data_IF_023139051755
#
_entry.id   IF_023139051755
#
_cell.length_a   1.000
_cell.length_b   1.000
_cell.length_c   1.000
_cell.angle_alpha   90.00
_cell.angle_beta   90.00
_cell.angle_gamma   90.00
#
_symmetry.space_group_name_H-M   'P 1'
#
loop_
_entity.id
_entity.type
_entity.pdbx_description
1 polymer ?
#
# COMPACT_ATOMS: atom_id res chain seq x y z
N UNK A 1 10.48 19.75 15.43
CA UNK A 1 10.05 19.53 14.03
C UNK A 1 10.17 20.13 12.65
N UNK A 2 10.70 19.01 11.85
CA UNK A 2 10.77 19.76 10.62
C UNK A 2 9.67 20.19 9.44
N UNK A 3 9.73 21.94 9.55
CA UNK A 3 8.59 22.27 8.05
C UNK A 3 9.56 22.92 6.73
N UNK A 4 11.13 22.17 6.65
CA UNK A 4 12.10 22.21 5.42
C UNK A 4 11.35 23.10 4.42
N UNK A 5 10.87 21.81 4.05
CA UNK A 5 9.89 21.78 2.45
C UNK A 5 9.31 23.19 2.95
N UNK A 6 8.20 23.54 3.74
CA UNK A 6 7.41 24.50 3.79
C UNK A 6 8.10 25.58 3.39
N UNK A 7 8.88 25.97 4.66
CA UNK A 7 9.89 26.84 4.55
C UNK A 7 10.77 27.51 3.36
N UNK A 8 11.01 26.63 2.51
CA UNK A 8 11.84 26.27 1.39
C UNK A 8 11.03 27.17 0.50
N UNK A 9 9.73 26.32 0.13
CA UNK A 9 7.87 27.09 -0.67
C UNK A 9 8.26 28.60 -0.64
N UNK A 10 8.41 28.79 0.93
CA UNK A 10 7.83 30.08 1.53
C UNK A 10 9.22 31.10 0.83
N UNK A 11 10.14 30.95 1.15
CA UNK A 11 11.52 31.50 0.88
C UNK A 11 11.87 31.93 -0.85
N UNK A 12 11.50 31.09 -1.67
CA UNK A 12 11.18 30.84 -2.76
C UNK A 12 9.97 31.29 -3.20
N UNK A 13 9.00 31.06 -3.05
CA UNK A 13 7.88 31.35 -3.76
C UNK A 13 7.58 30.13 -4.62
N UNK A 14 5.66 29.53 -5.07
CA UNK A 14 5.38 28.68 -5.56
C UNK A 14 5.24 29.22 -7.17
N UNK A 15 5.61 30.45 -7.55
CA UNK A 15 5.47 30.98 -8.62
C UNK A 15 3.71 30.80 -9.30
N UNK A 16 2.72 31.07 -8.28
CA UNK A 16 1.18 31.25 -8.32
C UNK A 16 0.95 29.50 -8.94
N UNK A 17 1.95 28.10 -9.06
CA UNK A 17 1.83 27.10 -8.96
C UNK A 17 1.36 26.29 -7.76
N UNK A 18 0.64 25.19 -7.33
CA UNK A 18 0.36 24.52 -6.39
C UNK A 18 1.84 23.85 -5.98
N UNK A 19 2.46 23.41 -4.89
CA UNK A 19 3.25 22.48 -4.32
C UNK A 19 3.04 21.90 -3.15
N UNK A 20 3.13 20.59 -3.78
CA UNK A 20 2.75 19.59 -2.80
C UNK A 20 3.75 19.87 -1.27
N UNK A 21 2.86 19.40 0.01
CA UNK A 21 3.83 19.36 1.27
C UNK A 21 3.18 17.58 2.09
N UNK A 22 3.80 16.70 1.62
CA UNK A 22 3.87 15.53 2.59
C UNK A 22 3.93 15.23 3.86
N UNK A 23 3.03 14.91 4.75
CA UNK A 23 3.03 15.10 5.88
C UNK A 23 3.48 13.85 6.66
N UNK A 24 3.78 13.39 7.81
CA UNK A 24 5.15 12.05 8.33
C UNK A 24 4.06 10.68 8.53
N UNK A 25 2.36 11.32 8.44
CA UNK A 25 1.44 10.18 8.79
C UNK A 25 0.97 10.12 7.05
N UNK A 26 1.93 10.35 6.34
CA UNK A 26 0.96 10.51 4.67
C UNK A 26 -0.24 11.29 4.14
N UNK A 27 -0.44 12.13 5.08
CA UNK A 27 -1.74 13.17 3.98
C UNK A 27 -0.94 13.80 4.06
N UNK A 28 -1.24 14.90 2.45
CA UNK A 28 -0.53 15.73 1.97
C UNK A 28 -2.03 17.63 1.66
N UNK A 29 -0.96 18.00 1.43
CA UNK A 29 -1.67 19.63 1.17
C UNK A 29 -1.18 20.02 0.20
N UNK A 30 -1.61 20.71 -1.11
CA UNK A 30 -0.79 21.85 -1.75
C UNK A 30 -1.27 23.55 -1.49
N UNK A 31 0.08 23.58 -1.74
CA UNK A 31 0.32 25.02 -1.19
C UNK A 31 0.90 26.10 -2.42
N UNK A 32 -0.17 27.20 -2.91
CA UNK A 32 0.48 29.00 -3.73
C UNK A 32 0.57 29.48 -2.80
N UNK A 33 1.89 29.96 -2.57
CA UNK A 33 2.24 31.38 -1.70
C UNK A 33 3.32 31.87 -2.63
N UNK A 34 3.04 33.12 -2.21
CA UNK A 34 4.10 34.53 -3.16
C UNK A 34 5.69 34.16 -2.08
N UNK A 35 6.94 34.76 -3.00
CA UNK A 35 8.01 34.79 -2.16
C UNK A 35 8.14 35.58 -0.88
N UNK A 36 8.32 34.44 0.27
CA UNK A 36 8.31 35.00 1.57
C UNK A 36 7.17 36.15 1.99
N UNK A 37 6.04 35.56 1.91
CA UNK A 37 4.77 35.31 2.30
C UNK A 37 4.64 35.42 3.86
N UNK A 38 3.85 35.50 4.58
CA UNK A 38 3.01 35.37 5.95
C UNK A 38 2.02 34.73 5.57
N UNK A 39 1.33 34.66 4.31
CA UNK A 39 0.22 33.78 4.04
C UNK A 39 0.14 33.28 2.85
N UNK A 40 -0.36 32.02 2.98
CA UNK A 40 -0.47 31.08 1.71
C UNK A 40 -2.23 31.92 0.62
N UNK A 41 -1.81 31.80 -0.74
CA UNK A 41 -2.95 32.71 -1.38
C UNK A 41 -3.54 31.50 -1.77
N UNK A 42 -3.50 29.97 -1.45
CA UNK A 42 -4.49 29.49 -1.51
C UNK A 42 -4.01 27.85 -0.71
N UNK A 43 -4.75 27.35 0.07
CA UNK A 43 -3.66 26.05 0.05
C UNK A 43 -5.25 24.91 0.10
N UNK A 44 -4.45 23.84 -0.84
CA UNK A 44 -5.58 22.80 -0.93
C UNK A 44 -5.11 21.52 -0.32
N UNK A 45 -6.08 21.18 0.71
CA UNK A 45 -6.17 20.12 1.80
C UNK A 45 -6.88 18.65 0.89
N UNK A 46 -5.69 17.48 0.59
CA UNK A 46 -6.15 16.87 -0.20
C UNK A 46 -7.04 15.70 0.57
N UNK A 47 -7.52 14.96 -0.18
CA UNK A 47 -8.69 13.79 0.95
C UNK A 47 -8.26 13.06 1.56
N UNK A 48 -8.91 13.25 2.99
CA UNK A 48 -7.97 12.59 4.34
C UNK A 48 -7.79 13.40 5.17
N UNK A 49 -7.54 14.24 4.51
CA UNK A 49 -6.17 15.71 5.51
C UNK A 49 -8.09 16.63 6.04
N UNK A 50 -8.54 16.50 6.97
CA UNK A 50 -9.24 17.39 7.40
C UNK A 50 -8.52 19.13 7.75
N UNK A 51 -9.42 19.98 7.57
CA UNK A 51 -8.95 21.21 8.03
C UNK A 51 -9.26 21.12 9.46
N UNK A 52 -7.91 22.14 9.93
CA UNK A 52 -8.37 22.48 11.26
C UNK A 52 -9.50 23.12 12.08
N UNK A 53 -9.34 23.33 13.12
CA UNK A 53 -10.81 24.22 13.64
C UNK A 53 -9.87 25.22 14.11
N UNK A 54 -10.50 26.66 13.14
CA UNK A 54 -10.09 28.28 13.78
C UNK A 54 -10.52 28.77 12.29
N UNK A 55 -11.05 30.39 13.01
CA UNK A 55 -10.56 31.58 11.62
C UNK A 55 -9.83 31.26 10.47
N UNK A 56 -8.58 30.47 10.41
CA UNK A 56 -7.76 30.57 9.44
C UNK A 56 -7.94 29.54 8.02
N UNK A 57 -9.13 28.60 7.93
CA UNK A 57 -9.72 27.31 7.45
C UNK A 57 -11.12 27.80 7.41
N UNK A 58 -11.61 28.96 7.42
CA UNK A 58 -13.13 29.11 7.39
C UNK A 58 -13.29 30.31 5.89
N UNK A 59 -12.48 30.17 5.09
CA UNK A 59 -12.26 31.09 4.01
C UNK A 59 -12.01 30.08 2.95
N UNK A 60 -12.90 28.46 2.85
CA UNK A 60 -12.95 27.66 1.72
C UNK A 60 -13.54 28.80 0.13
N UNK A 61 -13.01 28.11 -0.44
CA UNK A 61 -12.91 28.71 -2.20
C UNK A 61 -14.26 27.60 -2.62
N UNK A 62 -15.22 27.35 -2.49
CA UNK A 62 -16.37 26.64 -2.43
C UNK A 62 -16.66 27.14 -4.33
N UNK A 63 -15.95 28.68 -4.39
CA UNK A 63 -16.70 28.99 -5.68
C UNK A 63 -15.75 28.47 -7.17
N UNK A 64 -14.18 28.56 -6.41
CA UNK A 64 -13.50 27.97 -7.50
C UNK A 64 -14.06 26.33 -8.15
N UNK A 65 -14.18 25.45 -7.31
CA UNK A 65 -15.02 24.34 -7.30
C UNK A 65 -15.95 24.48 -8.29
N UNK A 66 -16.64 24.76 -8.26
CA UNK A 66 -18.33 25.22 -8.68
C UNK A 66 -18.13 26.00 -10.16
N UNK A 67 -17.31 26.82 -10.61
CA UNK A 67 -17.03 27.98 -11.85
C UNK A 67 -15.74 26.99 -12.59
N UNK A 68 -15.05 26.08 -12.17
CA UNK A 68 -13.69 25.09 -13.28
C UNK A 68 -14.68 23.61 -12.90
N UNK A 69 -15.75 23.24 -12.66
CA UNK A 69 -16.01 22.20 -12.84
C UNK A 69 -15.08 20.88 -12.25
N UNK A 70 -14.03 21.49 -11.14
CA UNK A 70 -13.05 20.52 -10.66
C UNK A 70 -13.59 20.10 -9.50
N UNK A 71 -14.25 18.49 -9.72
CA UNK A 71 -13.96 17.68 -8.46
C UNK A 71 -13.12 16.81 -8.54
N UNK A 72 -11.85 18.00 -7.86
CA UNK A 72 -10.95 17.04 -7.44
C UNK A 72 -10.77 16.70 -6.08
N UNK A 73 -11.99 17.05 -5.62
CA UNK A 73 -12.27 16.59 -4.07
C UNK A 73 -11.22 16.89 -2.30
N UNK A 74 -10.20 17.90 -3.30
CA UNK A 74 -9.69 18.80 -2.10
C UNK A 74 -10.75 19.80 -1.93
N UNK A 75 -9.95 19.82 -0.63
CA UNK A 75 -10.73 21.80 -0.24
C UNK A 75 -10.09 23.26 -0.29
N UNK A 76 -10.20 23.81 -1.25
CA UNK A 76 -9.38 25.22 -1.44
C UNK A 76 -9.15 25.88 -0.12
N UNK A 77 -8.68 26.62 0.44
CA UNK A 77 -8.46 27.90 1.57
C UNK A 77 -7.59 28.69 1.02
N UNK A 78 -8.49 29.83 1.73
CA UNK A 78 -7.81 31.29 1.01
C UNK A 78 -7.09 31.82 1.58
N UNK A 79 -6.28 32.16 1.73
CA UNK A 79 -5.39 33.39 2.47
C UNK A 79 -5.13 32.43 3.96
N UNK A 80 -4.92 31.35 4.27
CA UNK A 80 -4.27 30.70 5.40
C UNK A 80 -3.10 30.94 6.00
N UNK A 81 -2.66 31.50 7.08
CA UNK A 81 -1.47 31.57 7.24
C UNK A 81 -0.39 30.56 7.69
N UNK A 82 1.08 30.79 7.36
CA UNK A 82 1.68 30.20 7.36
C UNK A 82 2.26 29.54 8.26
N UNK A 83 1.29 30.48 9.88
CA UNK A 83 1.91 30.15 11.44
C UNK A 83 0.65 28.35 10.94
N UNK A 84 -0.41 29.03 10.60
CA UNK A 84 -1.31 27.78 11.06
C UNK A 84 -0.96 26.43 9.81
N UNK A 85 -0.59 26.62 8.77
CA UNK A 85 0.04 25.25 8.28
C UNK A 85 1.26 25.01 9.11
N UNK A 86 2.12 25.53 9.62
CA UNK A 86 3.05 24.69 10.52
C UNK A 86 2.21 24.12 11.85
N UNK A 87 1.53 24.31 12.19
CA UNK A 87 0.91 23.86 12.83
C UNK A 87 0.20 22.63 12.22
N UNK A 88 -0.47 23.01 11.29
CA UNK A 88 -0.92 21.76 10.46
C UNK A 88 0.09 20.52 10.67
N UNK A 89 1.28 21.14 9.98
CA UNK A 89 2.64 20.03 9.94
C UNK A 89 2.62 19.59 11.38
N UNK A 90 3.03 20.22 12.20
CA UNK A 90 3.16 19.35 13.53
C UNK A 90 2.41 18.60 14.04
N UNK A 91 1.17 18.81 14.00
CA UNK A 91 -0.13 17.87 14.22
C UNK A 91 -0.05 16.87 13.48
N UNK A 92 0.41 16.84 12.43
CA UNK A 92 0.77 15.38 11.40
C UNK A 92 2.09 14.78 11.75
N UNK A 93 2.97 15.09 12.96
CA UNK A 93 3.93 14.61 12.97
C UNK A 93 5.27 15.06 11.91
N UNK A 94 4.73 16.36 12.10
CA UNK A 94 5.98 16.61 10.86
C UNK A 94 5.70 16.82 9.35
N UNK A 95 6.47 17.25 8.79
CA UNK A 95 6.50 16.84 7.36
C UNK A 95 7.52 15.14 7.40
N UNK A 96 6.92 14.99 6.12
CA UNK A 96 7.67 13.31 6.00
C UNK A 96 9.00 13.33 5.14
N UNK A 97 9.90 13.16 5.60
CA UNK A 97 11.34 13.21 5.33
C UNK A 97 11.58 13.24 3.74
N UNK A 98 11.94 14.79 3.62
CA UNK A 98 12.07 14.66 2.21
C UNK A 98 13.51 13.86 1.69
N UNK A 99 12.47 12.71 0.64
CA UNK A 99 14.05 11.98 -0.19
C UNK A 99 14.18 12.96 -0.72
N UNK A 100 15.28 12.59 -0.99
CA UNK A 100 16.60 13.50 -1.65
C UNK A 100 16.23 14.05 -2.87
N UNK A 101 15.21 13.92 -3.90
CA UNK A 101 14.83 14.38 -4.43
C UNK A 101 13.51 15.41 -4.46
N UNK A 102 13.40 16.78 -4.89
CA UNK A 102 12.76 17.84 -4.44
C UNK A 102 11.03 16.95 -5.41
N UNK A 103 11.37 16.41 -6.18
CA UNK A 103 10.57 15.17 -6.87
C UNK A 103 9.57 14.38 -6.43
N UNK A 104 10.17 13.67 -4.99
CA UNK A 104 9.19 12.73 -4.62
C UNK A 104 8.02 12.61 -3.96
N UNK A 105 7.52 13.72 -3.56
CA UNK A 105 6.50 14.63 -3.19
C UNK A 105 5.56 15.05 -4.07
N UNK A 106 6.08 14.70 -5.67
CA UNK A 106 5.06 14.25 -6.65
C UNK A 106 4.72 12.88 -7.46
N UNK A 107 5.12 12.05 -6.39
CA UNK A 107 4.92 10.65 -7.09
C UNK A 107 4.03 9.98 -6.57
N UNK A 108 2.78 9.53 -7.59
CA UNK A 108 1.72 9.36 -7.24
C UNK A 108 1.86 7.90 -6.32
N UNK A 109 2.82 7.08 -6.28
CA UNK A 109 3.03 6.07 -5.48
C UNK A 109 3.16 6.48 -3.78
N UNK A 110 4.04 7.65 -3.85
CA UNK A 110 4.63 8.22 -2.08
C UNK A 110 3.11 8.61 -1.57
N UNK A 111 2.02 9.34 -2.92
CA UNK A 111 1.12 9.86 -1.83
C UNK A 111 -0.27 8.81 -1.69
N UNK A 112 -0.83 7.86 -2.29
CA UNK A 112 -0.72 6.52 -2.08
C UNK A 112 -0.47 5.55 -0.82
N UNK A 113 1.06 5.28 -0.90
CA UNK A 113 1.62 5.03 0.37
C UNK A 113 1.13 5.49 1.35
N UNK A 114 1.07 6.66 1.43
CA UNK A 114 0.90 8.19 2.81
C UNK A 114 0.03 7.88 2.70
N UNK A 115 -1.54 8.06 2.26
CA UNK A 115 -3.18 7.52 2.05
C UNK A 115 -3.60 6.06 2.92
N UNK A 116 -2.71 5.43 3.11
CA UNK A 116 -2.60 4.11 3.84
C UNK A 116 -3.07 2.55 2.47
N UNK A 117 -2.87 3.50 0.92
CA UNK A 117 -3.26 2.71 0.20
C UNK A 117 -1.63 1.54 -0.36
N UNK A 118 -2.17 0.41 -0.09
CA UNK A 118 -1.35 -0.30 -0.66
C UNK A 118 -1.45 -0.30 -1.91
N UNK A 119 0.14 -0.11 -2.62
CA UNK A 119 0.41 -0.19 -4.23
C UNK A 119 1.24 -1.73 -4.50
N UNK A 120 1.29 -2.20 -5.33
CA UNK A 120 2.04 -3.34 -6.12
C UNK A 120 2.73 -2.69 -6.98
N UNK A 121 4.02 -3.19 -7.46
CA UNK A 121 4.44 -2.46 -9.24
C UNK A 121 3.90 -4.07 -9.84
N UNK A 122 3.68 -3.79 -11.10
CA UNK A 122 3.55 -4.74 -12.12
C UNK A 122 3.97 -4.24 -13.00
N UNK A 123 5.09 -5.00 -13.33
CA UNK A 123 5.85 -5.31 -15.06
C UNK A 123 5.78 -6.10 -15.66
N UNK A 124 5.72 -5.72 -17.20
CA UNK A 124 4.90 -6.56 -18.32
C UNK A 124 5.82 -6.28 -19.29
N UNK A 125 5.85 -6.74 -20.46
CA UNK A 125 5.74 -6.44 -22.01
C UNK A 125 5.93 -5.29 -22.35
N UNK A 126 4.46 -5.12 -21.75
CA UNK A 126 3.43 -3.28 -22.04
C UNK A 126 3.99 -2.44 -21.08
N UNK A 127 4.97 -2.72 -20.05
CA UNK A 127 5.59 -1.91 -19.67
C UNK A 127 5.03 -1.86 -18.19
N UNK A 128 5.34 -0.59 -17.31
CA UNK A 128 5.18 -0.78 -16.09
C UNK A 128 4.76 -0.15 -15.12
N UNK A 129 3.30 -0.95 -14.77
CA UNK A 129 2.15 -0.70 -14.12
C UNK A 129 2.31 -0.14 -12.61
N UNK A 130 1.31 0.01 -11.98
CA UNK A 130 0.81 0.54 -10.79
C UNK A 130 -0.65 -0.08 -10.41
N UNK A 131 -0.83 -1.48 -9.63
CA UNK A 131 -1.41 -1.92 -9.44
C UNK A 131 -2.01 -1.42 -7.75
N UNK A 132 -3.16 -1.16 -7.29
CA UNK A 132 -4.05 -0.73 -6.09
C UNK A 132 -4.76 -2.26 -6.15
N UNK A 133 -4.37 -3.46 -5.16
CA UNK A 133 -5.79 -4.19 -4.89
C UNK A 133 -6.54 -4.07 -4.01
N UNK A 134 -8.19 -4.45 -4.21
CA UNK A 134 -9.11 -3.78 -3.20
C UNK A 134 -9.47 -4.81 -2.62
N UNK A 135 -10.27 -4.60 -1.20
CA UNK A 135 -10.70 -5.81 -0.48
C UNK A 135 -11.50 -6.46 -0.51
N UNK A 136 -12.20 -5.93 -1.69
CA UNK A 136 -13.67 -6.62 -2.61
C UNK A 136 -12.88 -7.59 -3.46
N UNK A 137 -11.87 -8.01 -3.59
CA UNK A 137 -11.10 -8.77 -4.60
C UNK A 137 -11.01 -8.31 -6.22
N UNK A 138 -10.74 -6.94 -6.49
CA UNK A 138 -10.71 -6.41 -7.73
C UNK A 138 -9.56 -5.54 -7.19
N UNK A 139 -8.78 -4.67 -8.69
CA UNK A 139 -7.59 -4.15 -8.49
C UNK A 139 -7.65 -2.96 -9.43
N UNK A 140 -7.21 -1.76 -9.23
CA UNK A 140 -7.32 -0.73 -9.54
C UNK A 140 -5.55 -0.92 -10.45
N UNK A 141 -6.31 -0.54 -11.50
CA UNK A 141 -4.41 0.02 -12.63
C UNK A 141 -4.26 1.02 -13.16
N UNK A 142 -2.84 1.88 -12.56
CA UNK A 142 -3.06 2.99 -13.31
C UNK A 142 -1.52 2.77 -14.07
N UNK A 143 -0.99 4.05 -15.13
CA UNK A 143 -0.45 4.03 -15.32
C UNK A 143 0.24 5.66 -15.66
N UNK A 144 0.81 5.80 -16.14
CA UNK A 144 1.30 7.47 -16.97
C UNK A 144 2.11 7.48 -18.29
N UNK A 145 1.69 8.25 -19.18
CA UNK A 145 2.33 8.19 -20.67
C UNK A 145 3.29 9.24 -20.66
N UNK A 146 4.20 9.47 -22.06
CA UNK A 146 5.06 10.24 -21.88
C UNK A 146 5.27 10.92 -23.50
N UNK A 147 5.93 12.41 -23.56
CA UNK A 147 5.51 12.72 -25.21
C UNK A 147 6.62 11.67 -26.23
N UNK A 148 7.62 10.77 -25.45
CA UNK A 148 8.85 10.32 -26.28
C UNK A 148 8.72 8.75 -25.90
N UNK A 149 7.46 8.36 -27.15
CA UNK A 149 7.63 6.55 -26.51
C UNK A 149 8.41 6.08 -26.89
N UNK A 150 9.58 6.02 -27.39
CA UNK A 150 11.06 5.36 -27.47
C UNK A 150 12.11 5.46 -26.40
N UNK A 151 11.97 6.05 -25.39
CA UNK A 151 12.37 5.96 -23.96
C UNK A 151 11.33 5.43 -22.90
N UNK A 152 11.02 4.05 -23.42
CA UNK A 152 10.42 3.52 -22.00
C UNK A 152 8.88 4.35 -21.94
N UNK A 153 8.02 3.69 -22.22
CA UNK A 153 6.51 4.20 -23.09
C UNK A 153 5.73 4.64 -21.48
N UNK A 154 6.19 3.79 -20.06
CA UNK A 154 5.33 3.81 -19.14
C UNK A 154 6.23 4.71 -18.26
N UNK A 155 5.55 6.22 -17.66
CA UNK A 155 6.14 7.08 -16.58
C UNK A 155 6.69 5.92 -15.61
N UNK A 156 7.93 6.54 -15.47
CA UNK A 156 8.74 6.02 -14.20
C UNK A 156 7.96 6.44 -12.99
N UNK A 157 7.34 5.46 -12.35
CA UNK A 157 6.23 5.86 -11.11
C UNK A 157 7.07 6.09 -9.94
N UNK A 158 8.42 6.00 -9.84
CA UNK A 158 9.61 6.29 -9.15
C UNK A 158 10.15 7.81 -9.20
N UNK A 159 9.59 8.20 -10.12
CA UNK A 159 10.75 9.55 -11.00
C UNK A 159 9.50 10.80 -11.55
N UNK A 160 9.38 12.28 -11.30
CA UNK A 160 8.63 13.01 -11.71
C UNK A 160 9.17 13.03 -13.39
N UNK A 161 7.76 12.81 -13.93
CA UNK A 161 8.30 13.08 -15.38
C UNK A 161 8.26 14.71 -16.42
N UNK A 162 9.68 14.49 -16.39
CA UNK A 162 9.71 16.09 -17.11
C UNK A 162 8.77 16.59 -18.06
N UNK A 163 8.59 15.15 -18.70
CA UNK A 163 7.55 15.16 -20.16
C UNK A 163 6.29 14.18 -19.97
N UNK A 164 5.67 14.50 -18.74
CA UNK A 164 4.54 13.81 -18.69
C UNK A 164 3.26 14.47 -19.74
N UNK A 165 2.51 13.28 -19.91
CA UNK A 165 1.45 13.93 -21.32
C UNK A 165 -0.41 13.29 -20.21
N UNK A 166 -0.25 12.23 -20.23
CA UNK A 166 -1.83 12.06 -18.69
C UNK A 166 -1.21 11.06 -18.02
N UNK A 167 -2.13 10.86 -17.05
CA UNK A 167 -2.34 9.49 -16.38
C UNK A 167 -3.79 8.25 -16.77
N UNK A 168 -3.53 7.54 -16.81
CA UNK A 168 -4.85 6.60 -16.80
C UNK A 168 -4.92 5.68 -15.69
N UNK A 169 -6.28 5.51 -15.04
CA UNK A 169 -6.36 4.14 -14.20
C UNK A 169 -7.61 3.79 -14.61
N UNK A 170 -7.66 2.49 -14.39
CA UNK A 170 -8.81 1.26 -14.80
C UNK A 170 -9.15 0.50 -13.41
N UNK A 171 -10.27 0.13 -13.41
CA UNK A 171 -10.71 -0.75 -12.16
C UNK A 171 -11.36 -1.96 -13.09
N UNK A 172 -11.12 -3.24 -12.70
CA UNK A 172 -10.77 -4.45 -13.37
C UNK A 172 -10.93 -5.87 -11.83
N UNK A 173 -11.09 -6.99 -12.71
CA UNK A 173 -10.90 -8.32 -11.86
C UNK A 173 -9.90 -9.20 -12.29
N UNK A 174 -8.93 -8.92 -13.11
CA UNK A 174 -7.82 -9.38 -13.85
C UNK A 174 -8.51 -9.69 -14.95
N UNK A 175 -9.22 -9.53 -15.11
CA UNK A 175 -9.93 -10.58 -16.50
C UNK A 175 -10.78 -9.64 -17.35
N UNK A 176 -11.61 -8.74 -17.02
CA UNK A 176 -12.56 -7.37 -17.18
C UNK A 176 -12.56 -6.22 -16.92
N UNK A 177 -12.20 -5.38 -17.70
CA UNK A 177 -12.23 -4.32 -17.44
C UNK A 177 -13.90 -3.06 -17.16
N UNK A 178 -14.05 -3.22 -15.91
CA UNK A 178 -15.62 -3.02 -15.50
C UNK A 178 -15.47 -1.44 -15.91
N UNK A 179 -14.39 -0.50 -15.50
CA UNK A 179 -14.66 0.86 -16.23
C UNK A 179 -13.32 1.90 -15.84
N UNK A 180 -13.28 3.54 -16.60
CA UNK A 180 -12.10 3.67 -15.80
C UNK A 180 -12.51 4.55 -14.60
N UNK A 181 -11.15 4.55 -14.09
CA UNK A 181 -11.54 5.54 -13.00
C UNK A 181 -10.97 6.86 -12.85
N UNK A 182 -10.15 7.03 -13.66
CA UNK A 182 -9.20 8.32 -14.24
C UNK A 182 -8.84 8.46 -15.57
N UNK A 183 -8.64 9.42 -16.01
CA UNK A 183 -8.04 9.78 -17.54
C UNK A 183 -7.77 11.05 -17.70
N UNK A 184 -6.82 11.32 -18.20
CA UNK A 184 -6.51 12.85 -18.64
C UNK A 184 -6.16 12.83 -19.88
N UNK A 185 -5.85 11.76 -20.14
CA UNK A 185 -5.28 11.96 -22.30
C UNK A 185 -5.85 13.04 -23.10
N UNK A 186 -7.07 13.12 -23.09
CA UNK A 186 -7.90 13.89 -24.18
C UNK A 186 -7.41 15.59 -22.91
N UNK A 187 -7.15 15.65 -21.80
CA UNK A 187 -6.72 16.76 -21.07
C UNK A 187 -5.54 17.23 -20.58
N UNK A 188 -4.85 18.07 -21.12
CA UNK A 188 -3.53 18.29 -21.07
C UNK A 188 -3.62 19.48 -19.99
N UNK A 189 -3.12 18.59 -18.52
CA UNK A 189 -2.86 18.83 -17.17
C UNK A 189 -1.63 19.25 -16.63
N UNK A 190 -1.17 20.07 -16.23
CA UNK A 190 0.01 20.10 -15.38
C UNK A 190 0.27 19.00 -14.59
N UNK A 191 1.62 17.97 -14.55
CA UNK A 191 1.63 16.89 -14.01
C UNK A 191 1.25 17.41 -12.24
N UNK A 192 1.37 17.67 -11.66
CA UNK A 192 1.03 18.09 -10.48
C UNK A 192 -0.20 17.50 -10.14
N UNK A 193 -1.29 18.56 -10.86
CA UNK A 193 -2.64 18.81 -10.96
C UNK A 193 -3.34 17.36 -10.86
N UNK A 194 -2.69 16.76 -12.39
CA UNK A 194 -3.37 15.47 -13.03
C UNK A 194 -2.87 14.70 -12.36
N UNK A 195 -1.67 14.39 -11.39
CA UNK A 195 -1.53 13.50 -10.37
C UNK A 195 -2.51 13.31 -9.37
N UNK A 196 -2.72 14.24 -9.04
CA UNK A 196 -3.51 14.59 -8.03
C UNK A 196 -4.95 14.05 -7.85
N UNK A 197 -5.16 14.99 -9.56
CA UNK A 197 -6.74 14.02 -9.51
C UNK A 197 -6.66 12.53 -9.82
N UNK A 198 -5.35 11.81 -10.22
CA UNK A 198 -5.42 10.47 -10.27
C UNK A 198 -5.74 9.92 -8.83
N UNK A 199 -4.97 10.60 -8.10
CA UNK A 199 -4.76 9.85 -6.41
C UNK A 199 -5.81 10.50 -5.70
N UNK A 200 -6.64 10.87 -6.29
CA UNK A 200 -7.77 11.31 -5.69
C UNK A 200 -9.04 10.18 -6.42
N UNK A 201 -9.29 9.93 -7.66
CA UNK A 201 -9.97 8.91 -8.43
C UNK A 201 -9.77 7.93 -7.54
N UNK A 202 -8.43 7.49 -7.72
CA UNK A 202 -7.59 6.17 -7.20
C UNK A 202 -8.31 5.49 -5.51
N UNK A 203 -7.73 6.87 -4.49
CA UNK A 203 -8.24 6.62 -3.26
C UNK A 203 -10.34 6.74 -3.09
N UNK A 204 -11.09 7.41 -3.71
CA UNK A 204 -12.22 7.19 -3.85
C UNK A 204 -12.62 5.54 -4.04
N UNK A 205 -12.08 5.57 -5.04
CA UNK A 205 -12.09 4.14 -5.36
C UNK A 205 -11.80 2.63 -4.78
N UNK A 206 -10.96 2.59 -3.83
CA UNK A 206 -10.28 2.25 -2.81
C UNK A 206 -11.45 2.32 -1.44
N UNK A 207 -11.89 3.69 -1.09
CA UNK A 207 -13.30 3.39 0.49
C UNK A 207 -13.96 2.79 -0.39
N UNK A 208 -14.95 3.14 -1.30
CA UNK A 208 -15.69 2.06 -2.18
C UNK A 208 -15.73 1.04 -1.93
N UNK A 209 -14.62 0.38 -2.44
CA UNK A 209 -14.32 -0.89 -2.19
C UNK A 209 -13.74 -1.41 -0.71
N UNK A 210 -14.02 -0.73 0.10
CA UNK A 210 -13.59 -0.90 1.72
C UNK A 210 -12.40 -0.94 2.28
N UNK A 211 -11.25 -0.56 1.20
CA UNK A 211 -9.87 -0.20 1.21
C UNK A 211 -8.95 -1.06 0.71
N UNK A 212 -7.41 -0.88 1.01
CA UNK A 212 -7.27 -1.98 -0.31
C UNK A 212 -6.70 -3.26 0.13
N UNK A 213 -6.66 -4.15 -0.58
CA UNK A 213 -6.74 -5.56 0.31
C UNK A 213 -5.12 -5.29 1.06
N UNK A 214 -5.67 -6.35 2.12
CA UNK A 214 -4.02 -6.25 2.84
C UNK A 214 -2.94 -7.45 2.03
N UNK A 215 -1.35 -6.87 2.76
CA UNK A 215 -1.10 -7.54 2.33
C UNK A 215 -0.83 -9.42 1.62
N UNK A 216 -0.48 -9.67 0.72
CA UNK A 216 -1.06 -11.19 0.51
C UNK A 216 -2.02 -10.94 -0.66
N UNK A 217 -3.15 -10.07 -0.83
CA UNK A 217 -4.29 -9.90 -1.11
C UNK A 217 -5.43 -9.91 -0.10
N UNK A 218 -6.88 -9.87 -1.24
CA UNK A 218 -8.02 -10.74 -0.20
C UNK A 218 -8.24 -11.97 -0.46
N UNK A 219 -8.75 -12.14 1.00
CA UNK A 219 -8.91 -13.68 1.42
C UNK A 219 -8.92 -14.40 2.68
N UNK A 220 -9.15 -15.34 2.95
CA UNK A 220 -8.98 -15.92 4.05
C UNK A 220 -6.82 -15.69 4.32
N UNK A 221 -6.42 -15.81 5.84
CA UNK A 221 -4.99 -15.67 5.68
C UNK A 221 -4.19 -17.17 5.68
N UNK A 222 -3.03 -17.21 5.77
CA UNK A 222 -2.55 -18.71 5.18
C UNK A 222 -3.21 -19.44 6.66
N UNK A 223 -3.00 -18.99 8.25
CA UNK A 223 -3.44 -19.68 9.31
C UNK A 223 -4.91 -19.92 9.52
N UNK A 224 -5.41 -18.81 8.35
CA UNK A 224 -7.46 -19.55 8.57
C UNK A 224 -6.94 -20.49 7.50
N UNK A 225 -6.55 -20.88 6.52
CA UNK A 225 -6.37 -21.79 5.42
C UNK A 225 -5.92 -22.59 6.00
N UNK A 226 -4.44 -22.74 6.60
CA UNK A 226 -3.92 -23.68 7.19
C UNK A 226 -5.14 -24.65 7.74
N UNK A 227 -5.40 -24.21 9.23
CA UNK A 227 -5.80 -24.64 10.60
C UNK A 227 -7.47 -24.85 9.95
N UNK A 228 -8.18 -24.49 8.98
CA UNK A 228 -9.11 -24.90 8.26
C UNK A 228 -9.40 -26.54 7.81
N UNK A 229 -8.10 -26.70 6.70
CA UNK A 229 -7.65 -27.81 6.44
C UNK A 229 -7.03 -28.79 7.47
N UNK A 230 -5.98 -28.65 8.71
CA UNK A 230 -5.68 -29.09 9.59
C UNK A 230 -7.21 -30.08 10.43
N UNK A 231 -7.99 -28.99 10.31
CA UNK A 231 -9.33 -29.54 11.35
C UNK A 231 -10.18 -30.38 10.58
N UNK A 232 -10.22 -30.73 9.54
CA UNK A 232 -11.01 -31.22 8.64
C UNK A 232 -10.27 -32.59 8.47
N UNK A 233 -8.88 -32.61 9.06
CA UNK A 233 -7.98 -33.89 8.90
C UNK A 233 -7.93 -34.23 11.22
N UNK A 234 -8.56 -33.54 11.61
CA UNK A 234 -8.86 -33.52 12.96
C UNK A 234 -7.35 -33.02 13.37
N UNK A 235 -6.43 -32.41 13.14
CA UNK A 235 -5.12 -32.00 13.80
C UNK A 235 -5.15 -30.72 14.04
N UNK A 236 -4.92 -30.68 15.50
CA UNK A 236 -4.21 -29.12 16.09
C UNK A 236 -3.31 -28.53 15.37
N UNK A 237 -3.36 -26.90 15.44
CA UNK A 237 -1.94 -26.69 14.73
C UNK A 237 -2.21 -25.39 16.32
N UNK A 238 -0.63 -24.61 16.39
CA UNK A 238 -0.72 -23.76 17.34
C UNK A 238 0.02 -22.00 16.33
N UNK A 239 -0.25 -20.96 16.76
CA UNK A 239 0.66 -20.12 16.58
C UNK A 239 1.70 -19.87 17.59
N UNK A 240 2.99 -19.91 16.63
CA UNK A 240 4.11 -18.95 17.51
C UNK A 240 4.47 -17.98 18.33
N UNK A 241 3.50 -17.22 19.25
CA UNK A 241 3.90 -15.89 18.76
C UNK A 241 5.16 -15.42 19.33
N UNK A 242 6.32 -16.09 19.73
CA UNK A 242 7.75 -15.76 20.14
C UNK A 242 8.39 -15.67 18.56
N UNK A 243 8.58 -16.59 17.81
CA UNK A 243 8.32 -16.41 16.21
C UNK A 243 7.57 -15.21 15.55
N UNK A 244 7.05 -14.44 16.20
CA UNK A 244 6.27 -13.20 15.38
C UNK A 244 5.31 -14.16 14.84
N UNK A 245 4.83 -15.13 14.52
CA UNK A 245 3.66 -15.21 13.87
C UNK A 245 4.49 -16.26 12.12
N UNK A 246 5.58 -16.23 12.14
CA UNK A 246 5.80 -17.01 11.05
C UNK A 246 5.43 -18.33 11.01
N UNK A 247 5.08 -19.40 11.26
CA UNK A 247 4.56 -20.78 11.53
C UNK A 247 3.92 -20.91 12.29
N UNK A 248 2.84 -22.02 12.23
CA UNK A 248 2.25 -22.83 12.68
C UNK A 248 2.71 -24.10 12.95
N UNK A 249 2.57 -24.63 14.55
CA UNK A 249 3.53 -25.38 15.27
C UNK A 249 2.47 -26.47 15.47
N UNK A 250 2.52 -28.12 15.18
CA UNK A 250 1.74 -29.22 15.28
C UNK A 250 2.46 -30.26 16.05
N UNK A 251 2.29 -30.44 16.95
CA UNK A 251 2.32 -31.40 18.18
C UNK A 251 2.25 -33.12 17.51
N UNK A 252 3.29 -33.59 17.66
CA UNK A 252 3.97 -35.06 17.37
C UNK A 252 2.59 -35.71 17.56
N UNK A 253 2.54 -35.72 18.88
CA UNK A 253 1.20 -36.68 19.45
C UNK A 253 0.22 -35.17 19.41
N UNK A 254 -1.12 -35.31 19.40
CA UNK A 254 -1.81 -34.44 18.72
C UNK A 254 -2.77 -34.15 19.82
N UNK A 255 -1.99 -33.33 20.53
CA UNK A 255 -2.77 -33.69 21.94
C UNK A 255 -3.70 -32.11 22.57
N UNK A 256 -4.16 -31.63 21.77
CA UNK A 256 -4.38 -29.92 21.19
C UNK A 256 -3.71 -28.89 22.04
N UNK A 257 -2.39 -29.46 22.59
CA UNK A 257 -2.15 -28.75 23.16
C UNK A 257 -0.45 -27.87 22.66
N UNK A 258 -0.07 -26.87 22.50
CA UNK A 258 1.02 -26.42 22.51
C UNK A 258 2.38 -27.47 22.92
N UNK A 259 3.41 -28.31 21.80
CA UNK A 259 4.21 -28.79 21.95
C UNK A 259 5.13 -28.02 23.05
N UNK A 260 6.25 -28.19 23.42
CA UNK A 260 7.53 -27.85 24.36
C UNK A 260 8.44 -28.03 23.23
N UNK A 261 8.87 -27.10 22.10
CA UNK A 261 9.85 -26.92 21.33
C UNK A 261 10.81 -27.48 21.46
N UNK A 262 11.45 -27.29 22.78
CA UNK A 262 12.42 -27.44 23.24
C UNK A 262 13.14 -28.97 23.45
N UNK A 263 12.09 -29.78 23.63
CA UNK A 263 11.80 -31.22 24.46
C UNK A 263 10.90 -32.39 23.55
N UNK A 264 9.91 -31.51 22.32
CA UNK A 264 8.87 -32.55 22.06
C UNK A 264 9.35 -32.10 20.35
N UNK A 265 9.05 -33.74 20.10
CA UNK A 265 8.97 -33.31 17.98
C UNK A 265 7.99 -32.77 17.90
N UNK A 266 7.89 -31.51 16.61
CA UNK A 266 6.91 -31.06 16.37
C UNK A 266 6.87 -30.91 14.84
N UNK A 267 6.29 -30.40 14.43
CA UNK A 267 5.97 -30.03 12.73
C UNK A 267 5.93 -28.65 13.03
N UNK A 268 6.52 -27.45 12.06
CA UNK A 268 6.41 -26.06 11.48
C UNK A 268 6.27 -26.03 9.98
N UNK A 269 5.07 -25.27 9.67
CA UNK A 269 4.07 -25.02 9.00
C UNK A 269 4.16 -23.31 8.21
N UNK A 270 5.40 -23.16 7.53
CA UNK A 270 5.39 -21.81 7.45
C UNK A 270 5.17 -21.83 5.50
N UNK A 271 4.91 -20.21 5.36
CA UNK A 271 4.39 -19.74 4.07
C UNK A 271 6.31 -18.87 3.67
N UNK A 272 6.54 -19.31 2.68
CA UNK A 272 7.68 -18.62 1.80
C UNK A 272 7.21 -17.92 0.85
N UNK A 273 7.86 -16.61 0.53
CA UNK A 273 7.84 -15.81 -0.82
C UNK A 273 8.66 -16.40 -1.92
N UNK A 274 8.48 -16.36 -2.73
CA UNK A 274 9.44 -16.32 -4.43
C UNK A 274 10.77 -16.06 -3.55
N UNK A 275 11.47 -14.69 -3.64
CA UNK A 275 12.51 -14.63 -2.85
C UNK A 275 13.56 -15.32 -1.55
N UNK A 276 12.38 -16.50 -0.93
CA UNK A 276 12.90 -17.95 -0.28
C UNK A 276 13.10 -16.88 1.38
N UNK A 277 11.91 -15.68 1.52
CA UNK A 277 12.26 -15.52 2.75
C UNK A 277 10.55 -15.94 3.34
N UNK A 278 10.92 -16.76 4.28
CA UNK A 278 10.15 -16.78 5.60
C UNK A 278 8.98 -15.46 5.81
N UNK A 279 7.52 -15.83 5.45
CA UNK A 279 6.86 -14.69 6.15
C UNK A 279 5.68 -15.07 6.99
N UNK A 280 4.96 -14.27 7.56
CA UNK A 280 4.24 -14.44 8.58
C UNK A 280 2.70 -15.00 8.14
N UNK A 281 2.18 -16.12 8.80
CA UNK A 281 0.91 -16.80 8.19
C UNK A 281 -0.64 -15.83 8.42
N UNK A 282 0.20 -14.81 9.11
CA UNK A 282 -1.52 -13.86 9.07
C UNK A 282 -2.19 -13.32 8.24
N UNK A 283 -1.14 -13.30 6.70
CA UNK A 283 -1.30 -13.01 5.52
C UNK A 283 -1.94 -14.12 4.32
N UNK A 284 -3.01 -13.39 3.44
CA UNK A 284 -3.34 -14.73 2.65
C UNK A 284 -2.17 -14.82 1.45
N UNK A 285 -2.03 -16.58 1.60
CA UNK A 285 -0.95 -16.83 0.15
C UNK A 285 -1.04 -16.81 -0.75
N UNK A 286 -1.50 -15.44 -1.10
CA UNK A 286 -2.19 -15.15 -2.82
C UNK A 286 -1.36 -14.46 -3.69
N UNK A 287 -0.01 -14.48 -3.68
CA UNK A 287 1.36 -14.38 -4.38
C UNK A 287 1.27 -15.55 -5.32
N UNK A 288 2.12 -14.84 -6.92
CA UNK A 288 2.69 -16.46 -7.63
C UNK A 288 3.57 -16.20 -7.00
N UNK A 289 3.97 -17.70 -6.69
CA UNK A 289 5.19 -18.07 -6.40
C UNK A 289 5.13 -18.15 -4.56
N UNK A 290 4.05 -17.66 -4.08
CA UNK A 290 4.04 -18.24 -2.53
C UNK A 290 4.45 -20.00 -2.33
N UNK A 291 4.93 -20.35 -1.28
CA UNK A 291 5.06 -21.93 -1.16
C UNK A 291 4.80 -22.39 0.24
N UNK A 292 3.89 -23.11 0.81
CA UNK A 292 4.52 -23.67 1.78
C UNK A 292 5.75 -24.63 2.03
N UNK A 293 5.54 -24.77 3.13
CA UNK A 293 7.09 -25.79 3.84
C UNK A 293 6.76 -26.24 4.94
N UNK A 294 6.83 -27.67 4.91
CA UNK A 294 6.66 -28.69 6.11
C UNK A 294 7.97 -28.89 6.70
N UNK A 295 8.37 -28.45 8.03
CA UNK A 295 9.85 -28.87 8.34
C UNK A 295 9.29 -29.61 9.74
N UNK A 296 10.17 -30.94 9.83
CA UNK A 296 9.96 -31.21 11.37
C UNK A 296 11.34 -30.83 12.37
N UNK A 297 10.93 -30.96 13.73
CA UNK A 297 11.90 -30.54 14.28
C UNK A 297 11.49 -32.21 15.71
N UNK A 298 12.88 -32.46 15.57
CA UNK A 298 13.19 -33.65 16.73
C UNK A 298 12.90 -32.71 18.61
N UNK A 299 12.82 -32.01 18.50
CA UNK A 299 12.86 -31.87 19.91
C UNK A 299 13.94 -31.03 20.39
N UNK A 300 15.32 -31.23 19.76
CA UNK A 300 16.72 -31.08 20.01
C UNK A 300 17.45 -29.99 18.78
N UNK A 301 16.59 -29.30 18.21
CA UNK A 301 16.67 -28.39 16.84
C UNK A 301 17.40 -28.99 15.51
N UNK A 302 17.20 -30.49 15.26
CA UNK A 302 17.18 -31.24 14.25
C UNK A 302 16.05 -30.74 13.19
N UNK A 303 16.36 -30.22 12.37
CA UNK A 303 15.26 -29.88 11.32
C UNK A 303 15.75 -30.53 10.44
N UNK A 304 14.30 -31.05 9.57
CA UNK A 304 14.17 -31.78 8.55
C UNK A 304 13.22 -31.64 7.32
N UNK A 305 13.16 -30.40 6.28
CA UNK A 305 12.24 -30.67 5.54
C UNK A 305 11.72 -31.46 4.78
N UNK A 306 10.45 -31.70 5.13
CA UNK A 306 9.47 -33.18 4.84
C UNK A 306 8.63 -32.55 3.48
N UNK A 307 8.61 -31.27 3.12
CA UNK A 307 7.79 -30.94 1.55
C UNK A 307 7.79 -29.43 1.55
N UNK A 308 7.84 -29.30 0.54
CA UNK A 308 7.46 -27.48 -0.32
C UNK A 308 6.60 -27.71 -1.08
N UNK A 309 5.55 -26.99 -1.59
CA UNK A 309 4.48 -27.27 -2.38
C UNK A 309 3.97 -25.73 -2.63
N UNK A 310 3.52 -25.42 -3.95
CA UNK A 310 3.16 -23.98 -3.91
C UNK A 310 1.81 -23.48 -3.30
N UNK A 311 1.18 -22.54 -2.89
CA UNK A 311 0.39 -22.12 -2.12
C UNK A 311 -1.03 -22.60 -2.13
N UNK A 312 -1.26 -23.15 -3.51
CA UNK A 312 -2.82 -23.56 -4.22
C UNK A 312 -2.47 -25.36 -4.28
N UNK A 313 -1.81 -25.68 -2.84
CA UNK A 313 -1.48 -27.03 -2.56
C UNK A 313 -1.19 -27.24 -1.71
N UNK A 314 -2.03 -26.67 -0.57
CA UNK A 314 -2.19 -26.85 0.85
C UNK A 314 -2.02 -28.82 1.12
N UNK A 315 -3.47 -28.81 0.81
CA UNK A 315 -3.95 -30.40 0.82
C UNK A 315 -2.91 -31.76 0.81
N UNK A 316 -1.49 -30.98 0.00
CA UNK A 316 -0.28 -32.09 0.00
C UNK A 316 0.16 -31.63 0.95
N UNK A 317 0.66 -30.93 1.47
CA UNK A 317 1.35 -30.48 2.90
C UNK A 317 0.70 -31.09 3.90
N UNK A 318 -0.43 -30.95 4.26
CA UNK A 318 -1.71 -32.25 5.30
C UNK A 318 -1.40 -33.15 4.82
N UNK A 319 -1.38 -33.75 3.94
CA UNK A 319 -1.44 -34.95 3.77
C UNK A 319 0.19 -35.45 4.22
N UNK A 320 1.18 -34.87 4.21
CA UNK A 320 2.48 -34.98 4.66
C UNK A 320 2.67 -34.88 5.90
N UNK A 321 2.17 -34.01 6.67
CA UNK A 321 1.82 -33.82 8.04
C UNK A 321 1.15 -35.46 8.65
N UNK A 322 0.21 -35.22 8.27
CA UNK A 322 -0.33 -36.45 8.70
C UNK A 322 -0.02 -38.03 8.50
N UNK A 323 0.62 -38.64 7.35
CA UNK A 323 1.65 -39.13 7.36
C UNK A 323 2.77 -39.34 8.12
N UNK A 324 3.36 -38.21 9.00
CA UNK A 324 4.84 -37.85 9.40
C UNK A 324 3.75 -38.51 11.38
N UNK A 325 2.48 -37.64 11.33
CA UNK A 325 2.42 -37.95 13.03
C UNK A 325 1.76 -39.34 13.30
N UNK A 326 1.31 -40.14 11.80
CA UNK A 326 1.19 -41.52 12.30
C UNK A 326 1.65 -42.42 12.39
N UNK A 327 3.30 -42.29 11.98
CA UNK A 327 4.41 -43.30 11.67
C UNK A 327 4.94 -43.14 13.08
N UNK A 328 5.21 -44.56 13.12
CA UNK A 328 5.47 -45.64 14.34
C UNK A 328 7.29 -45.17 14.70
N UNK A 329 7.25 -44.38 15.79
CA UNK A 329 8.92 -43.52 15.99
C UNK A 329 9.69 -45.01 16.36
N UNK A 330 10.83 -45.31 16.04
CA UNK A 330 11.84 -46.57 16.30
C UNK A 330 12.68 -45.90 17.21
#
# INVERSE_FOLDING_TARGET
>A
MSTERLDRLIAEGTQRTFRPVLLHDGHAFSVCIDRGSDTAATVCLWPGLDAPDGDAWEKEDHFEAFLTGDDTGGRDFLDVPVRDLRSLIEQHGGEAPATDTEDAAAYPTAHLRAAGVRCVEDGGRGGRYLRVPLADGTTVTFAGTTVRPDRNPDVSIHHPVREHLSWSAQWSDGATVFADVYTSHDTARPYVEDTAALIHAVCKRVRQSGGSAPEGGPGPTAEELARKTLDEWGLTAHLDEEAGHTWLVIGHSDTGRVPDMDKEPHILLSVYNEDDDEWTVDRPPARPGDQWQVVTDDGAGTEETLTISPANQLDLCIATIAEWITRPRT
#
